data_IF_161081888776
#
_entry.id   IF_161081888776
#
_cell.length_a   1.000
_cell.length_b   1.000
_cell.length_c   1.000
_cell.angle_alpha   90.00
_cell.angle_beta   90.00
_cell.angle_gamma   90.00
#
_symmetry.space_group_name_H-M   'P 1'
#
loop_
_entity.id
_entity.type
_entity.pdbx_description
1 polymer ?
#
# COMPACT_ATOMS: atom_id res chain seq x y z
N UNK A 1 -47.87 28.87 2.69
CA UNK A 1 -46.35 28.58 3.61
C UNK A 1 -45.57 27.61 2.06
N UNK A 2 -44.95 28.11 1.40
CA UNK A 2 -44.01 27.68 0.78
C UNK A 2 -42.82 26.78 1.28
N UNK A 3 -43.64 25.39 1.59
CA UNK A 3 -42.81 23.81 2.01
C UNK A 3 -41.62 23.87 1.12
N UNK A 4 -40.52 23.71 1.48
CA UNK A 4 -39.08 23.68 0.81
C UNK A 4 -39.27 22.17 0.06
N UNK A 5 -38.74 21.67 -0.97
CA UNK A 5 -38.54 20.58 -1.52
C UNK A 5 -38.05 19.87 -0.35
N UNK A 6 -38.77 18.70 -0.29
CA UNK A 6 -37.59 17.46 0.76
C UNK A 6 -36.37 17.02 -0.08
N UNK A 7 -36.77 17.08 -1.57
CA UNK A 7 -36.14 16.46 -2.47
C UNK A 7 -34.79 17.40 -2.58
N UNK A 8 -34.98 18.49 -2.46
CA UNK A 8 -33.81 19.22 -2.92
C UNK A 8 -32.80 19.38 -1.58
N UNK A 9 -33.46 19.53 -0.35
CA UNK A 9 -32.45 19.30 0.57
C UNK A 9 -31.94 17.50 0.72
N UNK A 10 -32.24 16.73 0.44
CA UNK A 10 -31.86 15.10 -0.06
C UNK A 10 -30.58 15.48 -0.56
N UNK A 11 -30.57 16.37 -1.63
CA UNK A 11 -30.05 16.08 -3.04
C UNK A 11 -28.24 16.89 -2.13
N UNK A 12 -28.39 18.05 -1.81
CA UNK A 12 -27.99 18.84 -0.65
C UNK A 12 -26.96 18.11 -0.10
N UNK A 13 -27.43 17.17 0.98
CA UNK A 13 -26.94 16.39 1.47
C UNK A 13 -25.94 14.88 1.02
N UNK A 14 -26.86 14.20 0.11
CA UNK A 14 -25.89 13.43 -0.92
C UNK A 14 -24.50 13.88 -1.17
N UNK A 15 -25.07 15.25 -2.18
CA UNK A 15 -23.80 16.21 -2.40
C UNK A 15 -22.33 15.87 -1.27
N UNK A 16 -23.08 16.64 -0.20
CA UNK A 16 -21.84 16.90 0.58
C UNK A 16 -21.29 15.77 1.60
N UNK A 17 -22.22 14.42 1.54
CA UNK A 17 -21.70 13.29 2.49
C UNK A 17 -21.22 12.62 0.94
N UNK A 18 -21.10 12.89 -0.02
CA UNK A 18 -19.59 12.07 -1.14
C UNK A 18 -18.55 12.60 -1.62
N UNK A 19 -18.17 14.31 -0.60
CA UNK A 19 -17.20 15.07 -0.96
C UNK A 19 -16.31 14.13 0.73
N UNK A 20 -17.09 13.70 1.52
CA UNK A 20 -16.28 13.50 2.53
C UNK A 20 -16.08 11.84 2.39
N UNK A 21 -17.15 11.27 1.73
CA UNK A 21 -16.68 9.74 1.59
C UNK A 21 -15.73 9.70 0.77
N UNK A 22 -15.68 10.47 0.09
CA UNK A 22 -14.56 10.49 -1.23
C UNK A 22 -12.99 10.76 -0.11
N UNK A 23 -12.89 12.07 0.28
CA UNK A 23 -11.98 12.45 1.14
C UNK A 23 -11.28 11.39 2.09
N UNK A 24 -12.09 10.34 2.60
CA UNK A 24 -11.62 9.50 3.49
C UNK A 24 -11.31 8.04 3.13
N UNK A 25 -11.28 8.14 1.39
CA UNK A 25 -10.42 6.99 0.87
C UNK A 25 -9.17 7.34 0.30
N UNK A 26 -8.27 6.67 0.89
CA UNK A 26 -6.58 6.94 0.17
C UNK A 26 -6.03 5.89 0.21
N UNK A 27 -5.16 5.58 -1.43
CA UNK A 27 -4.72 5.26 -1.96
C UNK A 27 -3.10 5.42 -1.67
N UNK A 28 -2.14 3.98 -1.25
CA UNK A 28 -1.16 4.11 -0.79
C UNK A 28 -0.19 2.73 -2.00
N UNK A 29 0.16 3.39 -2.83
CA UNK A 29 0.62 1.78 -4.03
C UNK A 29 -0.74 1.15 -4.03
N UNK A 30 -0.37 -0.30 -3.97
CA UNK A 30 -1.69 -0.88 -4.63
C UNK A 30 -2.67 -1.41 -3.65
N UNK A 31 -2.21 -0.74 -2.22
CA UNK A 31 -3.53 -0.82 -0.97
C UNK A 31 -4.06 0.22 -1.14
N UNK A 32 -5.58 -0.12 -0.74
CA UNK A 32 -6.76 0.91 -0.40
C UNK A 32 -6.98 1.20 0.66
N UNK A 33 -7.49 2.15 1.02
CA UNK A 33 -7.62 2.54 2.66
C UNK A 33 -8.91 3.12 2.81
N UNK A 34 -9.78 3.28 3.83
CA UNK A 34 -10.72 3.55 4.04
C UNK A 34 -12.03 3.39 3.25
N UNK A 35 -12.25 2.50 2.71
CA UNK A 35 -13.31 2.14 1.76
C UNK A 35 -14.21 1.71 2.80
N UNK A 36 -14.31 1.10 3.61
CA UNK A 36 -15.30 0.44 4.78
C UNK A 36 -15.56 1.92 5.78
N UNK A 37 -15.12 2.53 5.82
CA UNK A 37 -15.00 3.52 6.28
C UNK A 37 -16.01 4.87 5.51
N UNK A 38 -15.80 4.99 3.96
CA UNK A 38 -16.71 5.58 3.18
C UNK A 38 -17.81 5.18 2.91
N UNK A 39 -18.07 3.72 2.84
CA UNK A 39 -19.54 2.86 3.30
C UNK A 39 -20.64 3.64 4.24
N UNK A 40 -19.65 3.10 5.65
CA UNK A 40 -20.50 3.60 7.03
C UNK A 40 -21.12 5.13 6.87
N UNK A 41 -20.06 6.08 6.36
CA UNK A 41 -20.48 7.54 5.97
C UNK A 41 -21.95 7.65 5.25
N UNK A 42 -21.90 7.06 3.96
CA UNK A 42 -23.09 7.18 3.61
C UNK A 42 -24.68 6.00 4.36
N UNK A 43 -24.22 5.12 4.56
CA UNK A 43 -25.10 4.57 5.30
C UNK A 43 -25.61 5.77 6.81
N UNK A 44 -24.71 5.90 7.72
CA UNK A 44 -25.14 7.05 8.50
C UNK A 44 -25.96 8.46 7.83
N UNK A 45 -25.66 8.85 7.28
CA UNK A 45 -25.97 10.02 6.00
C UNK A 45 -27.63 9.74 5.63
N UNK A 46 -27.91 8.15 4.43
CA UNK A 46 -28.95 7.79 4.51
C UNK A 46 -29.60 7.37 5.26
N UNK A 47 -29.32 6.95 6.69
CA UNK A 47 -30.42 6.64 7.86
C UNK A 47 -31.13 8.46 8.58
N UNK A 48 -30.17 9.05 8.28
CA UNK A 48 -30.13 10.36 9.24
C UNK A 48 -30.87 11.28 8.39
N UNK A 49 -31.06 11.09 7.11
CA UNK A 49 -32.22 11.46 6.09
C UNK A 49 -34.03 10.83 5.95
N UNK A 50 -33.68 9.91 6.48
CA UNK A 50 -34.85 9.54 6.35
C UNK A 50 -36.00 9.94 7.95
N UNK A 51 -35.09 9.53 9.13
CA UNK A 51 -35.20 9.93 10.26
C UNK A 51 -35.81 11.94 9.85
N UNK A 52 -34.67 12.33 9.22
CA UNK A 52 -34.96 14.03 9.14
C UNK A 52 -36.53 14.41 8.24
N UNK A 53 -36.78 13.12 7.61
CA UNK A 53 -37.85 13.66 7.34
C UNK A 53 -39.42 12.66 7.65
N UNK A 54 -39.07 12.55 8.78
CA UNK A 54 -40.08 11.77 9.93
C UNK A 54 -40.58 10.26 9.06
N UNK A 55 -40.11 9.67 8.12
CA UNK A 55 -39.85 8.17 7.87
C UNK A 55 -39.15 7.21 8.95
N UNK A 56 -39.37 7.30 10.27
CA UNK A 56 -39.18 5.97 11.08
C UNK A 56 -39.11 5.24 10.97
N UNK A 57 -39.98 4.35 9.92
CA UNK A 57 -40.29 3.10 10.15
C UNK A 57 -38.95 2.52 9.08
N UNK A 58 -39.02 3.08 7.83
CA UNK A 58 -38.33 3.44 6.74
C UNK A 58 -36.74 3.08 7.62
N UNK A 59 -36.46 4.20 8.13
CA UNK A 59 -35.35 4.30 8.87
C UNK A 59 -34.66 3.03 9.78
N UNK A 60 -35.36 2.66 10.35
CA UNK A 60 -35.04 1.12 11.46
C UNK A 60 -35.08 0.35 9.78
N UNK A 61 -35.57 -0.11 8.63
CA UNK A 61 -35.68 -0.84 8.15
C UNK A 61 -34.56 -0.96 7.59
N UNK A 62 -33.70 0.11 7.01
CA UNK A 62 -32.34 0.85 6.12
C UNK A 62 -31.66 0.41 7.59
N UNK A 63 -31.69 0.79 8.71
CA UNK A 63 -30.83 0.35 9.77
C UNK A 63 -30.22 -0.65 9.90
N UNK A 64 -31.45 -1.71 9.92
CA UNK A 64 -31.02 -3.01 10.28
C UNK A 64 -30.04 -3.65 8.84
N UNK A 65 -31.03 -3.37 7.57
CA UNK A 65 -30.17 -4.29 6.88
C UNK A 65 -28.96 -3.32 6.38
N UNK A 66 -28.33 -2.20 6.95
CA UNK A 66 -26.92 -1.88 6.86
C UNK A 66 -26.14 -2.66 8.13
N UNK A 67 -26.62 -3.14 9.24
CA UNK A 67 -26.11 -3.73 10.50
C UNK A 67 -26.07 -5.28 9.86
N UNK A 68 -27.34 -5.72 9.16
CA UNK A 68 -26.73 -7.03 8.92
C UNK A 68 -25.88 -7.53 8.03
N UNK A 69 -25.67 -6.23 6.87
CA UNK A 69 -24.97 -6.15 5.80
C UNK A 69 -23.49 -6.04 6.48
N UNK A 70 -23.01 -5.55 7.55
CA UNK A 70 -22.02 -5.28 8.29
C UNK A 70 -21.41 -6.36 9.07
N UNK A 71 -22.24 -7.33 9.47
CA UNK A 71 -22.16 -8.44 10.34
C UNK A 71 -22.35 -9.68 9.25
N UNK A 72 -22.85 -9.46 7.82
CA UNK A 72 -22.56 -10.68 7.02
C UNK A 72 -21.58 -10.44 6.39
N UNK A 73 -21.06 -9.04 6.09
CA UNK A 73 -19.87 -9.23 5.50
C UNK A 73 -18.69 -9.49 6.69
N UNK A 74 -18.82 -9.36 7.71
CA UNK A 74 -17.56 -9.90 8.68
C UNK A 74 -16.93 -11.22 8.57
N UNK A 75 -18.23 -12.40 8.00
CA UNK A 75 -17.79 -13.76 8.15
C UNK A 75 -17.16 -13.94 6.86
N UNK A 76 -18.44 -13.21 5.94
CA UNK A 76 -17.24 -13.18 4.36
C UNK A 76 -16.06 -12.71 4.06
N UNK A 77 -15.59 -11.46 5.00
CA UNK A 77 -14.19 -11.07 4.80
C UNK A 77 -12.74 -12.01 5.58
N UNK A 78 -13.43 -12.38 6.32
CA UNK A 78 -13.33 -13.76 7.16
C UNK A 78 -13.06 -15.22 6.57
N UNK A 79 -13.62 -15.34 5.66
CA UNK A 79 -13.64 -16.54 4.65
C UNK A 79 -12.64 -16.32 3.83
N UNK A 80 -13.19 -14.81 2.75
CA UNK A 80 -12.16 -14.26 1.82
C UNK A 80 -10.67 -13.94 2.44
N UNK A 81 -10.43 -13.47 3.96
CA UNK A 81 -9.33 -13.61 4.50
C UNK A 81 -8.89 -14.82 4.26
N UNK A 82 -9.28 -15.89 4.77
CA UNK A 82 -8.65 -17.17 4.67
C UNK A 82 -8.23 -17.44 3.04
N UNK A 83 -8.59 -17.21 1.94
CA UNK A 83 -7.99 -17.56 0.79
C UNK A 83 -7.21 -15.84 0.61
N UNK A 84 -7.35 -14.52 1.11
CA UNK A 84 -6.44 -13.65 0.58
C UNK A 84 -5.32 -13.93 2.03
N UNK A 85 -5.03 -14.28 3.23
CA UNK A 85 -3.81 -14.20 4.25
C UNK A 85 -3.27 -15.52 3.97
N UNK A 86 -3.49 -16.17 2.95
CA UNK A 86 -2.74 -17.24 2.41
C UNK A 86 -1.63 -16.21 1.34
N UNK A 87 -2.09 -15.00 1.23
CA UNK A 87 -1.48 -14.00 0.13
C UNK A 87 -0.98 -12.97 1.25
N UNK A 88 -1.06 -12.93 2.31
CA UNK A 88 -0.92 -11.43 2.98
C UNK A 88 -0.90 -11.48 4.23
N UNK A 89 -0.93 -12.78 4.87
CA UNK A 89 -0.42 -13.38 6.71
C UNK A 89 0.89 -14.02 6.49
N UNK A 90 1.28 -14.39 5.85
CA UNK A 90 2.30 -15.55 6.07
C UNK A 90 3.74 -15.12 5.43
N UNK A 91 3.32 -13.98 4.74
CA UNK A 91 4.69 -12.98 4.02
C UNK A 91 5.07 -12.19 5.15
N UNK A 92 6.23 -12.09 5.87
CA UNK A 92 6.62 -11.45 6.84
C UNK A 92 7.79 -10.81 5.81
N UNK A 93 7.15 -9.57 5.10
CA UNK A 93 8.06 -8.61 4.62
C UNK A 93 9.53 -8.30 5.42
N UNK A 94 10.30 -8.69 4.58
CA UNK A 94 12.27 -8.24 5.40
C UNK A 94 12.73 -7.84 4.36
N UNK A 95 12.78 -6.50 4.98
CA UNK A 95 13.27 -4.81 4.38
C UNK A 95 15.23 -5.44 4.64
N UNK A 96 15.35 -5.31 3.28
CA UNK A 96 16.97 -5.26 3.05
C UNK A 96 17.24 -3.52 2.12
N UNK A 97 18.62 -3.14 3.04
CA UNK A 97 19.42 -2.36 1.77
C UNK A 97 20.20 -2.86 1.27
N UNK A 98 20.60 -2.80 -0.14
CA UNK A 98 21.95 -3.03 -0.75
C UNK A 98 22.42 -1.53 -1.42
N UNK A 99 23.83 -1.22 -0.49
CA UNK A 99 24.64 -0.47 -0.93
C UNK A 99 25.69 -0.74 -1.98
N UNK A 100 25.80 0.19 -3.23
CA UNK A 100 26.54 -0.35 -4.18
C UNK A 100 27.57 0.93 -4.34
N UNK A 101 29.06 1.09 -4.38
CA UNK A 101 29.64 2.17 -4.87
C UNK A 101 30.56 1.30 -6.16
N UNK A 102 30.25 2.47 -7.43
CA UNK A 102 30.85 2.66 -8.42
C UNK A 102 30.70 3.26 -9.28
N UNK A 103 31.95 3.17 -10.38
CA UNK A 103 32.05 4.97 -10.57
C UNK A 103 31.16 5.47 -11.65
N UNK A 104 31.34 6.22 -11.94
CA UNK A 104 29.82 7.22 -12.70
C UNK A 104 29.57 6.78 -14.17
N UNK A 105 30.86 6.31 -14.88
CA UNK A 105 30.34 5.86 -15.86
C UNK A 105 29.62 4.32 -16.22
N UNK A 106 29.51 3.94 -15.02
CA UNK A 106 29.26 2.58 -14.48
C UNK A 106 28.07 2.49 -14.07
N UNK A 107 27.41 3.36 -13.55
CA UNK A 107 26.49 3.41 -13.04
C UNK A 107 24.90 3.21 -13.48
N UNK A 108 24.72 3.47 -15.29
CA UNK A 108 23.84 3.37 -15.48
C UNK A 108 23.75 1.66 -15.79
N UNK A 109 24.76 1.04 -16.34
CA UNK A 109 24.82 -0.31 -16.78
C UNK A 109 24.52 -1.29 -15.46
N UNK A 110 24.86 -1.03 -13.86
CA UNK A 110 24.69 -1.31 -12.85
C UNK A 110 23.03 -1.15 -12.64
N UNK A 111 22.53 0.05 -12.42
CA UNK A 111 20.98 0.46 -12.55
C UNK A 111 20.14 -0.67 -13.22
N UNK A 112 20.96 -0.48 -14.61
CA UNK A 112 19.95 -1.46 -15.38
C UNK A 112 20.02 -2.82 -15.11
N UNK A 113 21.18 -3.13 -15.03
CA UNK A 113 21.13 -4.25 -14.45
C UNK A 113 20.79 -5.18 -13.65
N UNK A 114 20.22 -4.31 -12.05
CA UNK A 114 20.06 -4.17 -11.00
C UNK A 114 18.35 -4.19 -11.10
N UNK A 115 17.92 -3.48 -11.83
CA UNK A 115 16.40 -3.27 -11.93
C UNK A 115 15.78 -4.70 -12.88
N UNK A 116 16.84 -5.32 -13.66
CA UNK A 116 16.31 -6.28 -14.60
C UNK A 116 16.42 -7.78 -13.91
N UNK A 117 17.22 -7.81 -12.50
CA UNK A 117 17.48 -8.97 -12.15
C UNK A 117 16.25 -8.94 -10.79
N UNK A 118 16.21 -7.86 -10.07
CA UNK A 118 15.39 -7.78 -9.17
C UNK A 118 13.53 -8.30 -9.36
N UNK A 119 13.17 -7.41 -11.30
CA UNK A 119 12.21 -8.04 -11.69
C UNK A 119 11.96 -8.81 -12.52
N UNK A 120 13.21 -9.37 -12.83
CA UNK A 120 12.96 -11.23 -13.17
C UNK A 120 13.17 -12.18 -11.66
N UNK A 121 12.63 -11.81 -10.63
CA UNK A 121 12.84 -12.35 -8.78
C UNK A 121 11.49 -11.99 -8.40
N UNK A 122 10.46 -12.96 -8.64
CA UNK A 122 9.05 -12.50 -8.35
C UNK A 122 9.49 -12.58 -6.54
N UNK A 123 10.35 -12.86 -5.42
CA UNK A 123 11.03 -12.65 -4.51
C UNK A 123 11.57 -11.41 -4.07
N UNK A 124 11.94 -10.25 -4.70
CA UNK A 124 12.44 -9.44 -4.60
C UNK A 124 11.59 -8.37 -5.13
N UNK A 125 11.18 -7.22 -4.20
CA UNK A 125 10.43 -6.11 -4.49
C UNK A 125 11.24 -4.82 -4.50
N UNK A 126 11.44 -4.15 -5.34
CA UNK A 126 12.48 -2.83 -5.19
C UNK A 126 10.93 -1.69 -4.67
N UNK A 127 11.83 -1.34 -3.23
CA UNK A 127 11.07 -0.10 -2.93
C UNK A 127 11.34 1.13 -3.15
N UNK A 128 12.69 1.17 -3.27
CA UNK A 128 13.50 3.00 -3.42
C UNK A 128 14.59 2.60 -4.02
N UNK A 129 15.29 3.31 -4.84
CA UNK A 129 16.64 3.16 -5.26
C UNK A 129 17.20 5.01 -5.29
N UNK A 130 17.84 5.27 -4.57
CA UNK A 130 18.72 6.13 -4.34
C UNK A 130 19.90 6.96 -4.64
N UNK A 131 20.58 7.18 -5.62
CA UNK A 131 21.51 7.88 -5.93
C UNK A 131 22.27 8.58 -5.06
N UNK A 132 23.32 8.67 -4.34
CA UNK A 132 24.23 9.56 -3.81
C UNK A 132 25.63 10.00 -4.26
N UNK A 133 25.92 10.98 -4.24
CA UNK A 133 27.68 10.96 -4.41
C UNK A 133 28.92 10.80 -3.65
N UNK A 134 29.71 10.17 -3.89
CA UNK A 134 30.60 9.38 -2.94
C UNK A 134 31.79 10.78 -2.44
N UNK A 135 31.33 10.71 -0.56
CA UNK A 135 32.12 11.88 -0.19
C UNK A 135 33.46 11.69 -0.31
N UNK A 136 34.06 10.49 -0.66
CA UNK A 136 35.47 10.25 -0.79
C UNK A 136 35.80 10.80 -1.91
N UNK A 137 35.00 10.32 -3.24
CA UNK A 137 35.57 10.38 -4.00
C UNK A 137 34.61 10.68 -5.41
N UNK A 138 35.28 12.38 -6.00
CA UNK A 138 33.49 12.68 -6.75
C UNK A 138 33.84 12.13 -8.32
N UNK A 139 34.34 10.95 -8.81
CA UNK A 139 34.05 10.05 -9.45
C UNK A 139 33.50 8.61 -9.29
N UNK A 140 33.22 8.87 -8.39
CA UNK A 140 32.55 7.37 -7.39
C UNK A 140 31.12 7.78 -7.21
N UNK A 141 30.02 6.72 -7.11
CA UNK A 141 28.25 7.09 -7.22
C UNK A 141 28.00 6.03 -5.97
N UNK A 142 27.59 5.99 -5.10
CA UNK A 142 26.95 5.47 -4.04
C UNK A 142 25.06 5.19 -3.80
N UNK A 143 25.41 4.04 -4.56
CA UNK A 143 23.18 3.85 -4.75
C UNK A 143 23.22 3.07 -3.91
N UNK A 144 22.09 3.41 -3.12
CA UNK A 144 21.52 2.74 -2.09
C UNK A 144 19.87 2.39 -2.74
N UNK A 145 20.03 0.83 -2.53
CA UNK A 145 18.46 -0.01 -3.19
C UNK A 145 18.10 -0.37 -1.92
N UNK A 146 16.49 -0.16 -1.46
CA UNK A 146 15.97 -1.02 -0.91
C UNK A 146 14.82 -2.16 -1.38
N UNK A 147 15.35 -3.06 -0.74
CA UNK A 147 14.55 -3.97 -1.41
C UNK A 147 13.66 -4.83 -0.24
N UNK A 148 12.31 -4.92 -0.72
CA UNK A 148 11.59 -6.13 0.73
C UNK A 148 11.73 -7.23 -0.06
N UNK A 149 11.63 -8.25 0.86
CA UNK A 149 11.60 -9.77 0.31
C UNK A 149 10.46 -10.33 1.33
N UNK A 150 10.30 -11.56 0.49
CA UNK A 150 9.05 -12.80 1.59
C UNK A 150 10.19 -13.71 2.18
N UNK A 151 10.23 -13.22 3.68
CA UNK A 151 10.93 -13.84 4.55
C UNK A 151 12.33 -13.94 4.71
N UNK A 152 12.96 -14.26 5.31
CA UNK A 152 14.33 -14.29 5.12
C UNK A 152 15.33 -14.83 4.79
N UNK A 153 15.62 -13.98 3.35
CA UNK A 153 16.43 -14.62 2.26
C UNK A 153 17.55 -13.97 1.74
N UNK A 154 18.30 -14.20 2.77
CA UNK A 154 20.06 -13.98 2.64
C UNK A 154 20.42 -14.65 1.77
N UNK A 155 20.88 -15.40 1.44
CA UNK A 155 21.65 -16.20 -0.17
C UNK A 155 21.05 -15.56 -0.88
N UNK A 156 19.92 -15.07 -1.21
CA UNK A 156 19.16 -14.35 -2.62
C UNK A 156 20.43 -12.97 -2.74
N UNK A 157 20.04 -12.39 -1.64
CA UNK A 157 21.16 -11.01 -1.77
C UNK A 157 22.64 -11.20 -2.03
N UNK A 158 22.48 -12.23 -0.99
CA UNK A 158 24.00 -12.61 -1.14
C UNK A 158 24.58 -12.77 -2.27
N UNK A 159 24.19 -13.80 -3.29
CA UNK A 159 23.94 -13.74 -4.66
C UNK A 159 23.83 -12.74 -5.22
N UNK A 160 22.72 -11.72 -4.99
CA UNK A 160 22.89 -10.68 -5.80
C UNK A 160 23.87 -9.68 -5.92
N UNK A 161 24.81 -9.59 -4.90
CA UNK A 161 25.33 -8.60 -4.42
C UNK A 161 27.32 -9.66 -4.53
N UNK A 162 27.07 -11.03 -5.33
CA UNK A 162 28.34 -11.50 -5.20
C UNK A 162 28.21 -11.44 -6.86
N UNK A 163 26.86 -11.45 -7.96
CA UNK A 163 27.16 -11.67 -9.16
C UNK A 163 27.42 -10.15 -9.32
N UNK A 164 26.98 -8.97 -8.99
CA UNK A 164 27.56 -7.36 -9.15
C UNK A 164 28.53 -7.08 -8.59
N UNK A 165 29.56 -7.81 -7.78
CA UNK A 165 30.78 -7.41 -7.62
C UNK A 165 31.51 -8.14 -9.05
N UNK A 166 31.09 -9.61 -9.50
CA UNK A 166 31.74 -10.00 -10.23
C UNK A 166 31.64 -9.55 -11.58
N UNK A 167 30.50 -9.54 -12.53
CA UNK A 167 30.15 -9.06 -13.48
C UNK A 167 30.14 -7.09 -13.85
N UNK A 168 29.93 -6.67 -13.31
CA UNK A 168 29.94 -5.37 -13.20
C UNK A 168 31.35 -4.86 -12.41
N UNK A 169 31.98 -3.82 -12.77
CA UNK A 169 32.82 -3.29 -12.33
C UNK A 169 32.97 -1.92 -11.10
N UNK A 170 32.65 -2.68 -9.98
CA UNK A 170 31.82 -2.03 -8.75
C UNK A 170 32.87 -1.79 -7.89
N UNK A 171 33.42 -1.28 -7.12
CA UNK A 171 34.31 -0.75 -5.98
C UNK A 171 34.09 -1.39 -4.67
N UNK A 172 33.16 -1.09 -4.48
CA UNK A 172 32.55 -1.98 -3.00
C UNK A 172 30.68 -2.16 -3.39
N UNK A 173 30.72 -3.52 -2.82
CA UNK A 173 28.62 -3.82 -2.91
C UNK A 173 28.67 -4.69 -1.40
N UNK A 174 27.87 -4.12 -0.80
CA UNK A 174 26.90 -5.21 0.24
C UNK A 174 25.81 -4.93 0.61
N UNK A 175 24.96 -5.97 1.34
CA UNK A 175 23.58 -5.38 1.75
C UNK A 175 23.57 -5.43 3.51
N UNK A 176 22.31 -5.12 3.65
CA UNK A 176 22.46 -5.05 5.18
C UNK A 176 20.70 -5.01 5.85
N UNK A 177 20.36 -5.83 6.96
CA UNK A 177 19.00 -5.70 7.14
C UNK A 177 18.65 -4.78 8.29
N UNK A 178 17.54 -3.89 7.15
CA UNK A 178 17.16 -2.76 7.67
C UNK A 178 16.18 -3.17 8.78
N UNK A 179 15.38 -3.99 8.69
CA UNK A 179 13.82 -4.10 9.42
C UNK A 179 13.24 -5.34 8.64
N UNK A 180 12.13 -6.11 10.04
CA UNK A 180 11.49 -7.29 9.47
C UNK A 180 9.91 -6.28 9.96
N UNK A 181 9.00 -6.72 9.05
CA UNK A 181 7.38 -5.94 9.23
C UNK A 181 6.83 -6.79 10.49
N UNK A 182 7.73 -6.66 11.81
CA UNK A 182 7.15 -6.93 13.17
C UNK A 182 7.82 -6.20 14.38
N UNK A 183 7.11 -4.89 14.60
CA UNK A 183 6.90 -4.21 15.89
C UNK A 183 6.46 -3.02 15.55
N UNK A 184 4.97 -3.06 15.89
CA UNK A 184 4.18 -2.20 16.31
C UNK A 184 3.08 -2.21 16.93
#
# INVERSE_FOLDING_TARGET
MSGGDPSRVTAQIVTGIGFIGAGVIMKDGFDVRGLNTAATIWCSAAVGTLVGMGFLFEAGITTAAVVLSHIILRPVSMRLSKLSAYRKTEVKETYYQVSIECALNTEANVRFWLLNHIETNDQLLLRSITRDLSENNPKEVHIQVEVATIGAQENLLEHLVTNLIMKLEVTHAGWKLVGRETEY
#
